data_IF_346456914861
#
_entry.id   IF_346456914861
#
_cell.length_a   1.000
_cell.length_b   1.000
_cell.length_c   1.000
_cell.angle_alpha   90.00
_cell.angle_beta   90.00
_cell.angle_gamma   90.00
#
_symmetry.space_group_name_H-M   'P 1'
#
loop_
_entity.id
_entity.type
_entity.pdbx_description
1 polymer ?
#
# COMPACT_ATOMS: atom_id res chain seq x y z
N UNK A 1 -51.60 -2.93 29.53
CA UNK A 1 -52.01 -2.54 28.24
C UNK A 1 -51.30 -1.72 27.81
N UNK A 2 -50.74 -2.15 26.23
CA UNK A 2 -50.76 -2.77 25.42
C UNK A 2 -49.85 -3.47 24.74
N UNK A 3 -50.16 -4.92 24.39
CA UNK A 3 -49.25 -5.98 23.61
C UNK A 3 -48.75 -5.16 22.42
N UNK A 4 -47.60 -4.99 21.79
CA UNK A 4 -47.92 -4.30 20.72
C UNK A 4 -46.60 -5.63 20.29
N UNK A 5 -47.28 -6.63 19.50
CA UNK A 5 -46.02 -7.61 18.99
C UNK A 5 -45.60 -7.03 17.39
N UNK A 6 -44.17 -6.71 17.68
CA UNK A 6 -43.64 -6.76 16.49
C UNK A 6 -43.76 -7.93 15.79
N UNK A 7 -44.29 -8.13 15.17
CA UNK A 7 -44.24 -9.84 14.26
C UNK A 7 -43.04 -9.90 13.72
N UNK A 8 -42.27 -11.01 14.52
CA UNK A 8 -41.01 -11.47 13.72
C UNK A 8 -40.96 -11.35 12.44
N UNK A 9 -40.48 -10.61 11.71
CA UNK A 9 -39.34 -9.85 10.29
C UNK A 9 -38.56 -11.33 10.08
N UNK A 10 -39.15 -12.86 9.83
CA UNK A 10 -38.26 -13.42 8.92
C UNK A 10 -36.61 -13.08 9.73
N UNK A 11 -36.01 -14.28 10.73
CA UNK A 11 -35.17 -15.08 10.50
C UNK A 11 -34.54 -15.69 8.70
N UNK A 12 -33.89 -15.02 8.40
CA UNK A 12 -33.63 -15.01 6.68
C UNK A 12 -33.56 -13.77 5.51
N UNK A 13 -33.29 -12.37 6.11
CA UNK A 13 -32.54 -11.39 5.50
C UNK A 13 -31.36 -11.89 5.39
N UNK A 14 -30.69 -12.59 4.31
CA UNK A 14 -29.39 -12.28 3.30
C UNK A 14 -28.70 -12.15 4.04
N UNK A 15 -28.58 -12.73 4.78
CA UNK A 15 -26.79 -13.27 5.96
C UNK A 15 -25.78 -13.44 4.98
N UNK A 16 -25.03 -12.13 4.46
CA UNK A 16 -24.25 -12.33 2.88
C UNK A 16 -24.39 -11.57 2.32
N UNK A 17 -24.75 -9.84 1.94
CA UNK A 17 -24.54 -9.34 0.89
C UNK A 17 -23.33 -10.03 0.38
N UNK A 18 -22.94 -10.98 -0.51
CA UNK A 18 -21.51 -11.25 -1.18
C UNK A 18 -20.82 -9.85 -1.59
N UNK A 19 -20.37 -9.54 -0.62
CA UNK A 19 -19.29 -8.41 -1.26
C UNK A 19 -19.06 -8.60 -2.52
N UNK A 20 -19.12 -7.67 -3.63
CA UNK A 20 -18.75 -7.89 -5.07
C UNK A 20 -17.29 -8.45 -5.07
N UNK A 21 -17.10 -9.23 -5.50
CA UNK A 21 -15.56 -9.94 -5.75
C UNK A 21 -14.58 -8.90 -6.28
N UNK A 22 -14.31 -8.48 -5.42
CA UNK A 22 -13.48 -6.93 -6.24
C UNK A 22 -11.79 -7.39 -6.26
N UNK A 23 -11.30 -7.53 -7.08
CA UNK A 23 -9.67 -7.74 -7.37
C UNK A 23 -9.14 -6.92 -6.25
N UNK A 24 -8.29 -7.47 -5.50
CA UNK A 24 -7.57 -7.15 -4.19
C UNK A 24 -6.91 -5.68 -5.28
N UNK A 25 -5.72 -6.13 -6.15
CA UNK A 25 -5.01 -5.11 -6.84
C UNK A 25 -5.75 -3.58 -7.80
N UNK A 26 -6.87 -4.08 -7.65
CA UNK A 26 -7.96 -2.49 -7.86
C UNK A 26 -8.07 -1.80 -7.26
N UNK A 27 -7.61 -1.89 -5.49
CA UNK A 27 -7.39 -0.92 -4.97
C UNK A 27 -5.93 -0.41 -4.75
N UNK A 28 -5.21 -0.80 -5.28
CA UNK A 28 -3.95 -0.15 -5.29
C UNK A 28 -3.31 0.28 -6.11
N UNK A 29 -2.37 1.69 -5.85
CA UNK A 29 -1.81 2.56 -6.63
C UNK A 29 -0.17 2.28 -6.41
N UNK A 30 0.16 3.09 -7.72
CA UNK A 30 1.76 2.84 -7.59
C UNK A 30 2.07 3.80 -7.23
N UNK A 31 3.34 3.74 -6.71
CA UNK A 31 4.26 5.23 -6.05
C UNK A 31 5.65 5.17 -6.78
N UNK A 32 6.27 6.00 -7.04
CA UNK A 32 7.70 5.94 -7.57
C UNK A 32 8.40 6.01 -6.55
N UNK A 33 9.58 5.29 -6.32
CA UNK A 33 10.62 5.15 -4.69
C UNK A 33 11.81 5.85 -5.40
N UNK A 34 12.08 6.78 -4.74
CA UNK A 34 13.56 7.77 -5.30
C UNK A 34 14.49 7.46 -3.89
N UNK A 35 15.86 7.14 -4.59
CA UNK A 35 16.92 7.27 -3.73
C UNK A 35 17.36 8.57 -3.13
N UNK A 36 18.10 8.51 -2.24
CA UNK A 36 18.78 9.95 -1.86
C UNK A 36 19.86 10.30 -2.99
N UNK A 37 19.90 11.75 -2.89
CA UNK A 37 20.93 12.76 -3.84
C UNK A 37 22.20 11.67 -3.58
N UNK A 38 22.60 11.34 -2.95
CA UNK A 38 24.20 11.00 -2.85
C UNK A 38 24.44 9.74 -3.77
N UNK A 39 23.41 8.93 -4.79
CA UNK A 39 24.11 7.94 -5.79
C UNK A 39 23.08 8.88 -6.93
N UNK A 40 23.57 8.51 -7.79
CA UNK A 40 23.74 8.73 -9.54
C UNK A 40 22.09 8.44 -10.03
N UNK A 41 22.28 7.39 -9.85
CA UNK A 41 20.80 6.82 -10.20
C UNK A 41 19.75 6.85 -8.68
N UNK A 42 18.53 7.88 -9.21
CA UNK A 42 17.66 8.13 -8.62
C UNK A 42 16.64 7.11 -8.46
N UNK A 43 16.22 6.58 -9.71
CA UNK A 43 14.91 6.20 -9.62
C UNK A 43 14.96 4.71 -9.13
N UNK A 44 14.81 4.05 -8.14
CA UNK A 44 14.86 2.89 -7.59
C UNK A 44 14.25 1.43 -8.68
N UNK A 45 12.78 2.23 -8.36
CA UNK A 45 11.53 1.41 -8.79
C UNK A 45 10.30 1.93 -8.28
N UNK A 46 9.09 0.66 -8.55
CA UNK A 46 7.73 1.62 -8.35
C UNK A 46 7.43 0.61 -6.90
N UNK A 47 6.50 1.29 -5.76
CA UNK A 47 5.92 0.23 -5.34
C UNK A 47 4.35 0.26 -4.82
N UNK A 48 3.85 -0.43 -4.89
CA UNK A 48 2.35 -0.80 -4.63
C UNK A 48 1.60 -0.20 -3.50
N UNK A 49 0.99 0.36 -2.95
CA UNK A 49 -0.28 0.24 -1.51
C UNK A 49 -1.24 0.88 -1.64
N UNK A 50 -2.00 -0.08 -0.98
CA UNK A 50 -3.19 0.13 -1.22
C UNK A 50 -3.81 1.61 -0.79
N UNK A 51 -4.53 2.10 -1.80
CA UNK A 51 -5.14 3.68 -1.57
C UNK A 51 -6.12 4.09 -0.27
N UNK A 52 -5.63 4.98 0.30
CA UNK A 52 -6.91 5.13 1.49
C UNK A 52 -7.83 4.93 1.49
N UNK A 53 -8.73 4.75 2.49
CA UNK A 53 -9.71 3.95 2.88
C UNK A 53 -10.30 4.16 4.15
N UNK A 54 -11.35 5.00 4.66
CA UNK A 54 -11.32 5.82 6.10
C UNK A 54 -10.31 6.42 7.04
N UNK A 55 -10.06 5.64 7.73
CA UNK A 55 -8.77 6.22 8.73
C UNK A 55 -7.56 5.44 8.19
N UNK A 56 -7.47 4.79 7.61
CA UNK A 56 -6.21 4.28 6.54
C UNK A 56 -5.28 5.02 6.06
N UNK A 57 -4.61 5.93 5.86
CA UNK A 57 -3.31 6.38 5.17
C UNK A 57 -2.39 5.54 4.60
N UNK A 58 -2.99 5.77 2.92
CA UNK A 58 -1.77 5.07 2.20
C UNK A 58 -0.15 5.36 2.88
N UNK A 59 -0.11 7.17 2.85
CA UNK A 59 1.33 7.11 3.38
C UNK A 59 2.07 6.51 4.42
N UNK A 60 1.02 6.11 5.47
CA UNK A 60 1.67 5.66 6.84
C UNK A 60 2.01 3.89 6.29
N UNK A 61 1.21 3.58 5.37
CA UNK A 61 1.80 2.11 4.86
C UNK A 61 2.83 2.24 4.02
N UNK A 62 3.51 3.35 3.78
CA UNK A 62 4.62 3.39 2.59
C UNK A 62 5.68 3.77 3.51
N UNK A 63 5.70 4.79 4.66
CA UNK A 63 6.62 5.25 5.48
C UNK A 63 7.23 3.61 6.29
N UNK A 64 8.57 3.54 6.37
CA UNK A 64 9.12 2.67 7.09
C UNK A 64 8.92 1.62 6.41
N UNK A 65 8.48 1.14 4.84
CA UNK A 65 9.50 0.34 4.13
C UNK A 65 10.50 0.52 3.96
N UNK A 66 11.75 -0.81 4.13
CA UNK A 66 12.63 -1.50 3.11
C UNK A 66 12.79 -1.46 2.53
N UNK A 67 13.99 -1.11 1.59
CA UNK A 67 14.05 -1.57 0.22
C UNK A 67 15.92 -1.88 0.36
N UNK A 68 15.76 -3.17 -0.02
CA UNK A 68 17.23 -3.49 -0.27
C UNK A 68 17.79 -3.34 -2.21
N UNK A 69 19.01 -2.42 -2.16
CA UNK A 69 19.36 -1.99 -3.79
C UNK A 69 20.31 -2.55 -3.26
N UNK A 70 21.05 -3.08 -4.86
CA UNK A 70 22.54 -3.00 -4.81
C UNK A 70 23.72 -1.83 -5.03
N UNK A 71 24.50 -1.94 -5.17
CA UNK A 71 24.82 -0.68 -5.35
C UNK A 71 25.29 -0.53 -7.15
N UNK A 72 25.22 -1.40 -7.65
CA UNK A 72 25.22 -1.44 -9.09
C UNK A 72 24.22 -0.23 -9.74
N UNK A 73 22.88 -0.54 -9.00
CA UNK A 73 21.30 -0.57 -9.58
C UNK A 73 21.33 1.01 -9.32
N UNK A 74 21.97 1.24 -8.48
CA UNK A 74 22.30 2.99 -7.63
C UNK A 74 23.55 3.58 -8.25
N UNK A 75 25.09 3.34 -8.79
CA UNK A 75 25.64 3.79 -9.27
C UNK A 75 26.26 4.14 -10.84
N UNK A 76 25.42 2.74 -11.21
CA UNK A 76 25.93 1.85 -12.40
C UNK A 76 27.54 1.53 -12.56
N UNK A 77 28.17 0.99 -11.62
CA UNK A 77 28.98 0.25 -11.23
C UNK A 77 29.31 -0.64 -11.48
N UNK A 78 30.49 -1.95 -11.06
CA UNK A 78 30.32 -3.24 -11.73
C UNK A 78 29.72 -3.74 -10.14
N UNK A 79 30.17 -2.87 -9.07
CA UNK A 79 30.16 -3.45 -7.98
C UNK A 79 28.76 -4.27 -7.00
N UNK A 80 28.05 -5.06 -7.55
CA UNK A 80 26.80 -5.77 -7.08
C UNK A 80 26.78 -6.22 -6.19
N UNK A 81 27.86 -6.84 -5.20
CA UNK A 81 27.52 -7.21 -4.25
C UNK A 81 27.55 -6.73 -2.80
N UNK A 82 27.98 -5.22 -3.20
CA UNK A 82 27.69 -4.03 -2.14
C UNK A 82 25.99 -3.65 -2.08
N UNK A 83 25.10 -3.79 -1.00
CA UNK A 83 23.75 -3.87 -0.73
C UNK A 83 23.66 -2.22 0.18
N UNK A 84 22.49 -2.36 -0.51
CA UNK A 84 22.29 -0.86 0.71
C UNK A 84 20.80 -0.98 1.31
N UNK A 85 20.37 -0.97 2.28
CA UNK A 85 18.86 -1.06 2.94
C UNK A 85 18.04 0.97 2.94
N UNK A 86 17.57 1.00 2.31
CA UNK A 86 16.94 2.15 1.96
C UNK A 86 15.20 2.63 2.38
N UNK A 87 15.51 3.08 3.74
CA UNK A 87 14.20 3.37 4.14
C UNK A 87 13.59 4.51 3.79
N UNK A 88 11.75 4.25 3.78
CA UNK A 88 10.86 5.29 3.52
C UNK A 88 10.50 6.23 4.38
N UNK A 89 10.97 7.49 4.54
CA UNK A 89 10.69 8.37 5.30
C UNK A 89 9.68 9.71 5.05
N UNK A 90 9.55 10.36 3.64
CA UNK A 90 8.36 10.64 3.73
C UNK A 90 7.96 10.15 2.38
N UNK A 91 6.84 10.58 1.24
CA UNK A 91 6.05 10.60 0.27
C UNK A 91 5.41 11.72 0.24
N UNK A 92 6.28 12.60 -0.85
CA UNK A 92 5.85 13.06 -1.79
C UNK A 92 4.48 13.31 -3.38
N UNK A 93 3.70 13.44 -3.13
CA UNK A 93 2.54 13.19 -3.92
C UNK A 93 2.86 12.08 -4.34
N UNK A 94 3.13 11.50 -5.64
CA UNK A 94 3.48 9.97 -5.97
C UNK A 94 4.86 9.69 -5.83
N UNK A 95 5.58 10.22 -5.23
CA UNK A 95 6.85 9.41 -4.85
C UNK A 95 7.42 9.55 -3.43
#
# INVERSE_FOLDING_TARGET
MAVGKNKRLTKGGKKGAKKKVVDPFSKKDWYDVKAPAMFNIRNIGKTLVTRTQGTKIASDGLKGRVFEVSLADLQNDEVAFRKFKLITEDVQDND
#
